data_IF_593724270819
#
_entry.id   IF_593724270819
#
_cell.length_a   1.000
_cell.length_b   1.000
_cell.length_c   1.000
_cell.angle_alpha   90.00
_cell.angle_beta   90.00
_cell.angle_gamma   90.00
#
_symmetry.space_group_name_H-M   'P 1'
#
loop_
_entity.id
_entity.type
_entity.pdbx_description
1 polymer ?
#
# COMPACT_ATOMS: atom_id res chain seq x y z
N UNK A 1 -17.43 11.34 4.84
CA UNK A 1 -17.58 10.01 4.32
C UNK A 1 -16.18 9.76 4.39
N UNK A 2 -15.78 8.58 4.76
CA UNK A 2 -14.72 8.15 4.24
C UNK A 2 -14.59 6.80 3.49
N UNK A 3 -13.52 6.52 2.97
CA UNK A 3 -13.14 5.12 2.17
C UNK A 3 -12.60 3.92 3.01
N UNK A 4 -13.35 2.96 3.52
CA UNK A 4 -12.50 2.42 4.17
C UNK A 4 -11.91 1.03 3.67
N UNK A 5 -10.55 0.18 4.79
CA UNK A 5 -9.86 -0.57 4.19
C UNK A 5 -9.91 -1.24 5.76
N UNK A 6 -10.42 -2.82 6.02
CA UNK A 6 -10.37 -3.32 7.01
C UNK A 6 -9.34 -4.74 6.59
N UNK A 7 -9.08 -5.24 7.91
CA UNK A 7 -8.15 -6.91 7.82
C UNK A 7 -8.82 -7.54 9.16
N UNK A 8 -9.64 -8.48 8.61
CA UNK A 8 -10.12 -9.36 9.56
C UNK A 8 -11.06 -8.86 10.68
N UNK A 9 -11.97 -7.72 9.83
CA UNK A 9 -12.85 -6.56 10.83
C UNK A 9 -12.43 -5.40 11.87
N UNK A 10 -10.78 -5.34 11.26
CA UNK A 10 -10.71 -4.18 12.14
C UNK A 10 -10.29 -3.40 11.08
N UNK A 11 -10.44 -2.13 10.78
CA UNK A 11 -9.75 -0.92 10.59
C UNK A 11 -8.41 -0.49 10.46
N UNK A 12 -8.07 -0.74 9.06
CA UNK A 12 -6.66 -0.33 9.14
C UNK A 12 -6.13 0.92 8.65
N UNK A 13 -7.32 1.65 7.72
CA UNK A 13 -7.10 2.68 6.84
C UNK A 13 -8.51 2.96 6.90
N UNK A 14 -9.15 4.66 7.04
CA UNK A 14 -10.33 5.23 6.52
C UNK A 14 -9.97 6.58 6.03
N UNK A 15 -9.59 6.63 4.95
CA UNK A 15 -9.38 8.30 4.25
C UNK A 15 -10.16 8.90 4.16
N UNK A 16 -10.36 9.98 3.34
CA UNK A 16 -11.69 10.79 2.84
C UNK A 16 -11.52 9.92 1.30
N UNK A 17 -12.91 9.73 0.91
CA UNK A 17 -13.35 9.12 -0.38
C UNK A 17 -12.31 9.31 -1.45
N UNK A 18 -11.69 10.51 -1.89
CA UNK A 18 -10.95 10.47 -2.91
C UNK A 18 -9.57 10.04 -2.92
N UNK A 19 -9.57 9.76 -1.59
CA UNK A 19 -8.07 9.47 -1.28
C UNK A 19 -7.59 8.02 -1.41
N UNK A 20 -9.16 7.40 -0.89
CA UNK A 20 -9.15 5.99 -1.00
C UNK A 20 -9.60 5.36 -2.48
N UNK A 21 -10.02 6.09 -3.34
CA UNK A 21 -10.38 5.76 -4.71
C UNK A 21 -9.47 5.95 -5.80
N UNK A 22 -8.57 7.12 -5.27
CA UNK A 22 -7.41 7.19 -6.27
C UNK A 22 -5.80 6.14 -5.47
N UNK A 23 -6.02 5.82 -4.42
CA UNK A 23 -5.08 4.45 -4.10
C UNK A 23 -5.70 3.55 -4.56
N UNK A 24 -6.55 2.84 -4.64
CA UNK A 24 -7.01 1.74 -5.13
C UNK A 24 -6.83 1.75 -6.77
N UNK A 25 -7.31 2.68 -7.33
CA UNK A 25 -6.96 2.72 -8.95
C UNK A 25 -5.48 2.78 -9.13
N UNK A 26 -4.23 3.54 -8.48
CA UNK A 26 -2.70 3.66 -8.22
C UNK A 26 -2.32 2.09 -8.89
N UNK A 27 -2.95 1.30 -6.98
CA UNK A 27 -2.54 0.32 -6.65
C UNK A 27 -3.01 -0.90 -7.90
N UNK A 28 -4.05 -0.97 -8.24
CA UNK A 28 -4.79 -1.52 -9.36
C UNK A 28 -4.13 -1.78 -10.43
N UNK A 29 -3.42 -0.58 -11.25
CA UNK A 29 -2.64 -0.42 -12.25
C UNK A 29 -0.98 -0.86 -12.15
N UNK A 30 -0.73 -0.68 -10.75
CA UNK A 30 0.18 -1.02 -10.48
C UNK A 30 0.83 -2.80 -10.79
N UNK A 31 -0.75 -3.04 -10.03
CA UNK A 31 -1.13 -4.93 -9.79
C UNK A 31 -0.67 -5.49 -11.34
N UNK A 32 -1.62 -4.60 -12.06
CA UNK A 32 -1.46 -4.87 -13.46
C UNK A 32 -0.41 -4.63 -14.32
N UNK A 33 0.46 -4.09 -14.27
CA UNK A 33 1.67 -3.96 -14.41
C UNK A 33 2.58 -4.89 -13.83
N UNK A 34 2.67 -5.50 -12.64
CA UNK A 34 3.38 -6.44 -12.11
C UNK A 34 2.97 -7.95 -12.14
N UNK A 35 1.46 -8.16 -13.17
CA UNK A 35 0.88 -9.18 -13.13
C UNK A 35 0.38 -10.21 -11.92
N UNK A 36 0.15 -9.04 -10.28
CA UNK A 36 -0.08 -9.81 -9.30
C UNK A 36 -1.71 -8.90 -9.11
N UNK A 37 -2.70 -10.11 -8.49
CA UNK A 37 -3.50 -9.61 -7.57
C UNK A 37 -3.20 -8.24 -6.77
N UNK A 38 -4.45 -7.40 -6.52
CA UNK A 38 -4.36 -6.33 -5.59
C UNK A 38 -4.19 -7.23 -3.63
N UNK A 39 -5.14 -8.14 -3.73
CA UNK A 39 -5.45 -8.06 -2.64
C UNK A 39 -6.71 -7.48 -2.08
N UNK A 40 -7.11 -6.42 -2.72
CA UNK A 40 -8.25 -5.77 -2.85
C UNK A 40 -9.49 -6.41 -2.84
N UNK A 41 -10.48 -7.21 -1.66
CA UNK A 41 -11.40 -7.35 -2.00
C UNK A 41 -12.98 -6.42 -1.86
N UNK A 42 -13.44 -6.17 -2.65
CA UNK A 42 -14.59 -4.99 -2.67
C UNK A 42 -15.94 -5.58 -1.93
N UNK A 43 -16.50 -4.72 -0.73
CA UNK A 43 -16.77 -5.18 -0.13
C UNK A 43 -18.52 -3.95 -0.04
N UNK A 44 -18.03 -2.53 -0.63
CA UNK A 44 -18.84 -1.72 -1.56
C UNK A 44 -18.33 -0.55 -2.12
N UNK A 45 -18.67 0.10 -2.58
CA UNK A 45 -18.50 1.39 -3.15
C UNK A 45 -17.18 2.08 -2.70
N UNK A 46 -17.14 2.61 -1.57
CA UNK A 46 -16.10 2.87 -0.58
C UNK A 46 -16.13 1.63 0.90
N UNK A 47 -15.95 0.62 0.18
CA UNK A 47 -15.51 -0.03 1.41
C UNK A 47 -14.68 -1.42 0.92
N UNK A 48 -12.84 -1.46 1.59
CA UNK A 48 -12.34 -2.88 1.10
C UNK A 48 -12.04 -3.55 2.31
N UNK A 49 -12.53 -5.25 2.27
CA UNK A 49 -11.38 -5.76 2.76
C UNK A 49 -10.20 -6.10 2.20
N UNK A 50 -9.20 -6.44 2.92
CA UNK A 50 -7.88 -6.78 2.43
C UNK A 50 -7.30 -8.27 2.70
N UNK A 51 -6.96 -9.25 1.70
CA UNK A 51 -6.52 -10.23 1.55
C UNK A 51 -5.22 -9.95 1.87
N UNK A 52 -4.37 -10.31 2.96
CA UNK A 52 -3.27 -9.92 3.85
C UNK A 52 -2.35 -10.55 2.71
N UNK A 53 -2.36 -11.80 2.54
CA UNK A 53 -1.59 -12.49 1.74
C UNK A 53 -1.06 -12.26 0.29
N UNK A 54 -1.98 -11.87 -0.74
CA UNK A 54 -1.91 -11.35 -1.91
C UNK A 54 -1.66 -9.89 -1.63
N UNK A 55 -2.11 -8.94 -0.83
CA UNK A 55 -1.32 -7.73 -0.74
C UNK A 55 -0.47 -7.54 -0.13
N UNK A 56 0.43 -8.32 0.82
CA UNK A 56 2.09 -8.51 0.95
C UNK A 56 2.78 -8.91 -0.07
N UNK A 57 1.63 -9.71 -0.55
CA UNK A 57 2.86 -10.15 -1.84
C UNK A 57 2.95 -9.09 -2.75
N UNK A 58 2.17 -8.10 -3.01
CA UNK A 58 1.81 -7.40 -4.02
C UNK A 58 3.24 -6.04 -3.72
N UNK A 59 2.98 -5.68 -2.38
CA UNK A 59 3.47 -4.52 -1.40
C UNK A 59 5.39 -4.92 -1.52
N UNK A 60 5.79 -6.22 -1.50
CA UNK A 60 6.77 -6.79 -1.35
C UNK A 60 7.68 -6.31 -2.57
N UNK A 61 6.81 -6.92 -3.92
CA UNK A 61 7.16 -6.82 -5.23
C UNK A 61 7.99 -5.39 -5.66
N UNK A 62 6.36 -4.46 -5.45
CA UNK A 62 6.82 -2.87 -5.46
C UNK A 62 7.70 -2.04 -4.54
N UNK A 63 8.06 -2.69 -3.62
CA UNK A 63 9.30 -2.43 -2.80
C UNK A 63 10.64 -2.82 -3.64
N UNK A 64 10.58 -4.28 -4.10
CA UNK A 64 11.92 -4.82 -4.47
C UNK A 64 12.15 -3.96 -6.06
N UNK A 65 10.82 -3.33 -6.50
CA UNK A 65 10.83 -2.90 -7.90
C UNK A 65 11.31 -1.73 -7.62
N UNK A 66 10.69 -1.12 -6.47
CA UNK A 66 11.28 0.84 -6.11
C UNK A 66 12.70 0.69 -6.05
N UNK A 67 13.35 -0.11 -5.30
CA UNK A 67 15.27 -0.15 -5.01
C UNK A 67 15.67 -0.92 -5.96
N UNK A 68 15.40 -1.96 -6.73
CA UNK A 68 16.19 -2.43 -8.05
C UNK A 68 15.97 -1.02 -9.09
N UNK A 69 15.41 -0.47 -9.35
CA UNK A 69 14.68 0.75 -10.36
C UNK A 69 16.01 1.79 -10.27
N UNK A 70 16.73 1.65 -10.95
CA UNK A 70 17.66 3.33 -11.27
C UNK A 70 17.14 4.38 -11.52
N UNK A 71 15.53 4.43 -12.09
CA UNK A 71 15.09 5.04 -12.94
C UNK A 71 13.91 6.17 -11.73
N UNK A 72 14.29 7.37 -11.69
CA UNK A 72 14.17 8.03 -10.67
C UNK A 72 12.30 8.49 -10.92
N UNK A 73 11.89 8.75 -12.24
CA UNK A 73 10.29 8.88 -12.12
C UNK A 73 9.09 8.05 -12.06
N UNK A 74 10.15 6.63 -11.92
CA UNK A 74 9.45 5.23 -11.89
C UNK A 74 9.33 4.78 -10.23
N UNK A 75 10.55 5.29 -9.41
CA UNK A 75 10.63 5.46 -8.14
C UNK A 75 9.47 6.35 -7.62
N UNK A 76 9.20 7.49 -8.19
CA UNK A 76 8.44 8.49 -7.50
C UNK A 76 6.79 8.31 -7.85
N UNK A 77 6.85 7.08 -8.75
CA UNK A 77 5.18 6.74 -9.34
C UNK A 77 5.00 5.78 -8.27
N UNK A 78 6.10 4.45 -7.77
CA UNK A 78 6.28 3.43 -6.64
C UNK A 78 5.93 3.97 -5.54
N UNK A 79 6.24 4.69 -4.82
CA UNK A 79 6.61 5.40 -3.90
C UNK A 79 5.08 5.91 -3.76
N UNK A 80 4.10 6.10 -3.97
CA UNK A 80 3.07 7.25 -4.30
C UNK A 80 1.95 6.15 -3.59
N UNK A 81 2.27 4.72 -4.06
CA UNK A 81 1.32 3.67 -3.60
C UNK A 81 2.56 2.87 -2.58
N UNK A 82 3.32 2.82 -2.31
CA UNK A 82 4.21 2.18 -1.24
C UNK A 82 3.91 2.48 -0.09
N UNK A 83 3.80 3.97 -0.08
CA UNK A 83 4.15 4.88 1.44
C UNK A 83 2.81 4.49 2.01
N UNK A 84 1.39 4.68 1.87
CA UNK A 84 0.45 3.76 2.54
C UNK A 84 0.50 2.78 2.49
N UNK A 85 0.63 1.58 1.37
CA UNK A 85 0.56 0.51 1.75
C UNK A 85 1.85 -0.31 3.08
N UNK A 86 2.84 0.52 2.94
CA UNK A 86 3.66 0.33 4.33
C UNK A 86 2.97 0.01 5.68
N UNK A 87 2.01 1.85 6.13
CA UNK A 87 0.97 1.57 6.82
C UNK A 87 0.25 0.56 7.07
N UNK A 88 0.10 0.60 6.08
CA UNK A 88 -1.18 -0.61 6.08
C UNK A 88 -1.03 -1.90 6.52
N UNK A 89 0.07 -2.49 5.88
CA UNK A 89 0.95 -3.69 6.13
C UNK A 89 1.47 -3.49 8.06
N UNK A 90 2.07 -2.95 8.26
CA UNK A 90 2.28 -2.12 9.49
C UNK A 90 1.19 -2.56 10.42
N UNK A 91 0.05 -1.61 10.25
CA UNK A 91 -1.21 -1.83 11.33
C UNK A 91 -1.58 -3.44 11.17
N UNK A 92 -1.61 -4.35 10.26
CA UNK A 92 -1.84 -5.71 10.16
C UNK A 92 -1.23 -6.58 10.73
N UNK A 93 -0.02 -6.26 11.20
CA UNK A 93 0.86 -7.01 11.64
C UNK A 93 2.03 -8.21 11.08
N UNK A 94 2.28 -6.96 9.99
CA UNK A 94 2.98 -7.97 8.92
C UNK A 94 3.86 -6.61 8.15
N UNK A 95 4.43 -5.97 9.41
CA UNK A 95 5.75 -4.79 8.84
C UNK A 95 6.54 -5.59 7.48
N UNK A 96 6.87 -4.28 6.26
CA UNK A 96 8.37 -4.55 5.74
C UNK A 96 9.22 -4.39 6.28
N UNK A 97 10.43 -5.67 6.05
CA UNK A 97 11.66 -5.87 6.44
C UNK A 97 12.90 -4.79 5.37
N UNK A 98 13.29 -4.36 5.66
CA UNK A 98 13.95 -3.19 5.30
C UNK A 98 15.52 -3.69 5.42
N UNK A 99 16.29 -4.13 4.56
CA UNK A 99 17.95 -4.77 4.69
C UNK A 99 18.58 -3.02 4.42
N UNK A 100 18.80 -2.43 3.97
CA UNK A 100 19.35 -1.12 3.51
C UNK A 100 18.95 -0.20 4.48
N UNK A 101 20.18 1.34 4.31
CA UNK A 101 19.50 2.46 4.86
C UNK A 101 18.63 2.93 4.54
N UNK A 102 18.34 3.10 2.94
CA UNK A 102 17.85 3.85 2.19
C UNK A 102 16.04 3.32 1.87
N UNK A 103 16.04 1.72 2.67
CA UNK A 103 14.93 0.93 2.64
C UNK A 103 14.46 1.05 4.03
N UNK A 104 15.20 1.48 5.37
CA UNK A 104 14.95 2.47 6.25
C UNK A 104 14.35 3.62 6.31
N UNK A 105 14.92 4.55 5.45
CA UNK A 105 14.46 5.98 5.02
C UNK A 105 12.93 5.91 4.82
N UNK A 106 12.76 4.93 4.21
CA UNK A 106 11.78 4.63 2.84
C UNK A 106 10.06 4.74 3.94
N UNK A 107 10.43 3.56 5.12
CA UNK A 107 9.89 2.93 5.75
C UNK A 107 9.31 4.06 7.30
N UNK A 108 10.12 4.37 7.31
CA UNK A 108 10.47 5.39 8.37
C UNK A 108 9.50 6.92 7.90
N UNK A 109 9.82 7.25 6.90
CA UNK A 109 9.37 8.14 6.05
C UNK A 109 7.51 7.90 6.02
N UNK A 110 7.38 6.47 5.38
CA UNK A 110 6.06 6.05 5.46
C UNK A 110 5.07 6.10 6.92
N UNK A 111 6.27 5.50 7.73
CA UNK A 111 5.26 5.61 8.98
C UNK A 111 5.05 7.01 9.68
N UNK A 112 5.59 7.85 9.19
CA UNK A 112 5.17 9.25 9.96
C UNK A 112 3.94 9.93 9.12
N UNK A 113 3.65 9.75 8.45
CA UNK A 113 2.34 9.72 7.53
C UNK A 113 0.66 9.80 8.39
N UNK A 114 0.52 10.98 8.75
CA UNK A 114 -1.16 10.62 9.37
C UNK A 114 -2.00 9.98 8.49
N UNK A 115 -1.94 8.86 8.56
CA UNK A 115 -2.96 7.61 8.01
C UNK A 115 -4.02 7.62 8.97
N UNK A 116 -5.66 8.29 9.18
CA UNK A 116 -6.94 7.97 9.65
C UNK A 116 -7.28 6.76 9.72
N UNK A 117 -7.61 5.90 11.01
CA UNK A 117 -8.44 4.71 10.94
C UNK A 117 -9.82 5.05 11.38
#
# INVERSE_FOLDING_TARGET
>A
MSYVFDVDDETVWSPALQIGDLYVRFLQEIADMLKLPTGLVEIASDMYEIDLDSYETLVKAIFEMNFSSGHPVLRGLLEAVLAPSVVVLDRAGRPLTATSQEQMDLVTRAQALSMPR
#
